data_IF_485294187717
#
_entry.id   IF_485294187717
#
_cell.length_a   1.000
_cell.length_b   1.000
_cell.length_c   1.000
_cell.angle_alpha   90.00
_cell.angle_beta   90.00
_cell.angle_gamma   90.00
#
_symmetry.space_group_name_H-M   'P 1'
#
loop_
_entity.id
_entity.type
_entity.pdbx_description
1 polymer ?
#
# COMPACT_ATOMS: atom_id res chain seq x y z
N UNK A 1 5.36 -26.18 -16.75
CA UNK A 1 4.71 -25.85 -18.51
C UNK A 1 4.96 -24.05 -18.09
N UNK A 2 5.59 -23.60 -19.43
CA UNK A 2 5.81 -22.35 -19.30
C UNK A 2 4.44 -21.46 -19.16
N UNK A 3 4.57 -20.03 -18.10
CA UNK A 3 3.89 -19.36 -18.46
C UNK A 3 3.32 -19.04 -19.73
N UNK A 4 2.07 -18.75 -20.15
CA UNK A 4 1.59 -17.64 -21.55
C UNK A 4 1.02 -16.67 -20.96
N UNK A 5 1.49 -15.62 -21.39
CA UNK A 5 1.01 -14.16 -21.96
C UNK A 5 0.29 -13.72 -23.17
N UNK A 6 -0.94 -13.53 -23.52
CA UNK A 6 -1.08 -13.24 -24.73
C UNK A 6 -2.28 -12.14 -24.87
N UNK A 7 -2.41 -11.12 -25.78
CA UNK A 7 -3.58 -10.23 -25.57
C UNK A 7 -4.11 -10.87 -27.03
N UNK A 8 -5.58 -11.15 -27.11
CA UNK A 8 -6.53 -11.40 -27.40
C UNK A 8 -8.44 -10.66 -27.35
N UNK A 9 -8.65 -10.76 -28.55
CA UNK A 9 -10.25 -10.68 -28.97
C UNK A 9 -11.35 -11.56 -28.76
N UNK A 10 -12.10 -11.57 -27.17
CA UNK A 10 -12.80 -12.13 -27.08
C UNK A 10 -14.29 -11.79 -27.88
N UNK A 11 -14.67 -13.14 -28.47
CA UNK A 11 -15.74 -12.96 -28.92
C UNK A 11 -17.22 -12.59 -28.37
N UNK A 12 -17.09 -11.90 -27.25
CA UNK A 12 -18.46 -12.07 -26.97
C UNK A 12 -18.53 -10.64 -27.17
N UNK A 13 -19.63 -9.83 -28.24
CA UNK A 13 -19.96 -9.05 -28.63
C UNK A 13 -20.44 -7.98 -27.28
N UNK A 14 -19.91 -6.64 -27.19
CA UNK A 14 -20.36 -5.83 -26.87
C UNK A 14 -21.89 -4.89 -27.49
N UNK A 15 -22.59 -4.49 -26.00
CA UNK A 15 -23.88 -3.51 -26.60
C UNK A 15 -23.84 -2.70 -28.21
N UNK A 16 -22.32 -2.31 -28.85
CA UNK A 16 -21.92 -1.49 -29.64
C UNK A 16 -21.75 -2.44 -30.62
N UNK A 17 -21.71 -3.45 -30.55
CA UNK A 17 -21.22 -4.48 -31.63
C UNK A 17 -19.39 -5.03 -31.91
N UNK A 18 -18.92 -4.15 -31.36
CA UNK A 18 -17.52 -4.17 -30.96
C UNK A 18 -16.95 -5.47 -29.96
N UNK A 19 -15.93 -5.54 -30.20
CA UNK A 19 -16.03 -7.05 -29.34
C UNK A 19 -14.31 -6.53 -28.54
N UNK A 20 -14.03 -6.61 -27.03
CA UNK A 20 -13.04 -6.08 -26.17
C UNK A 20 -12.02 -7.05 -26.45
N UNK A 21 -10.78 -6.20 -26.16
CA UNK A 21 -9.07 -7.18 -26.25
C UNK A 21 -9.14 -7.29 -24.81
N UNK A 22 -8.73 -8.25 -24.63
CA UNK A 22 -7.77 -8.33 -23.26
C UNK A 22 -6.18 -9.37 -22.92
N UNK A 23 -5.73 -9.34 -22.23
CA UNK A 23 -4.55 -9.63 -21.48
C UNK A 23 -4.68 -11.01 -20.85
N UNK A 24 -4.61 -12.04 -21.65
CA UNK A 24 -4.74 -13.61 -21.07
C UNK A 24 -2.91 -14.05 -20.48
N UNK A 25 -3.24 -14.57 -19.19
CA UNK A 25 -2.38 -14.80 -18.48
C UNK A 25 -2.45 -16.24 -18.23
N UNK A 26 -1.72 -17.28 -18.44
CA UNK A 26 -2.31 -18.90 -18.26
C UNK A 26 -0.46 -19.39 -17.38
N UNK A 27 -0.69 -19.96 -16.50
CA UNK A 27 -0.10 -20.41 -15.61
C UNK A 27 -0.58 -21.91 -14.84
N UNK A 28 -0.26 -22.59 -14.74
CA UNK A 28 -0.26 -24.32 -14.68
C UNK A 28 -1.57 -24.27 -14.75
N UNK A 29 -1.95 -24.19 -16.19
CA UNK A 29 -3.36 -24.51 -16.90
C UNK A 29 -4.53 -23.65 -16.24
N UNK A 30 -4.27 -22.94 -15.71
CA UNK A 30 -5.31 -21.97 -15.09
C UNK A 30 -5.19 -20.62 -16.13
N UNK A 31 -6.03 -19.91 -16.48
CA UNK A 31 -5.87 -18.68 -17.01
C UNK A 31 -6.65 -17.43 -16.44
N UNK A 32 -6.57 -16.46 -16.12
CA UNK A 32 -6.77 -15.11 -16.01
C UNK A 32 -6.77 -14.05 -17.07
N UNK A 33 -7.82 -13.30 -16.64
CA UNK A 33 -8.32 -12.20 -18.17
C UNK A 33 -8.17 -10.68 -17.46
N UNK A 34 -7.27 -9.81 -18.61
CA UNK A 34 -7.02 -8.67 -17.46
C UNK A 34 -8.04 -7.98 -18.54
N UNK A 35 -8.81 -6.99 -18.05
CA UNK A 35 -9.35 -6.07 -18.79
C UNK A 35 -8.57 -4.67 -19.78
N UNK A 36 -8.43 -4.52 -20.90
CA UNK A 36 -7.86 -3.49 -21.46
C UNK A 36 -8.96 -2.20 -21.60
N UNK A 37 -8.74 -1.07 -22.21
CA UNK A 37 -9.28 0.04 -22.64
C UNK A 37 -10.20 -0.57 -23.96
N UNK A 38 -9.43 -1.20 -24.92
CA UNK A 38 -9.80 -1.81 -26.22
C UNK A 38 -10.15 -2.51 -26.84
N UNK A 39 -10.81 -2.01 -27.61
CA UNK A 39 -12.03 -3.06 -28.38
C UNK A 39 -12.07 -2.42 -30.20
N UNK A 40 -12.27 -3.59 -30.85
CA UNK A 40 -12.45 -3.66 -32.23
C UNK A 40 -13.33 -4.51 -32.83
N UNK A 41 -14.07 -4.63 -34.35
CA UNK A 41 -14.30 -5.30 -34.93
C UNK A 41 -13.28 -6.65 -34.86
N UNK A 42 -14.25 -7.79 -35.76
CA UNK A 42 -13.67 -9.25 -35.67
C UNK A 42 -12.93 -9.07 -36.48
N UNK A 43 -13.01 -8.22 -38.01
CA UNK A 43 -12.02 -8.89 -38.96
C UNK A 43 -10.93 -7.22 -38.44
N UNK A 44 -10.71 -6.72 -38.19
CA UNK A 44 -9.76 -5.87 -37.20
C UNK A 44 -8.70 -6.17 -36.57
N UNK A 45 -8.60 -7.80 -35.96
CA UNK A 45 -7.93 -8.13 -34.73
C UNK A 45 -7.26 -9.27 -36.03
N UNK A 46 -5.41 -9.43 -35.36
CA UNK A 46 -5.32 -10.69 -35.87
C UNK A 46 -4.91 -11.52 -34.74
N UNK A 47 -5.55 -12.69 -34.72
CA UNK A 47 -5.32 -13.78 -33.87
C UNK A 47 -3.76 -14.32 -33.76
N UNK A 48 -3.36 -14.26 -34.46
CA UNK A 48 -2.42 -15.16 -34.76
C UNK A 48 -0.76 -14.39 -34.02
N UNK A 49 -1.05 -12.76 -34.54
CA UNK A 49 -0.33 -12.05 -34.18
C UNK A 49 -0.72 -11.44 -32.35
N UNK A 50 -2.03 -11.73 -31.96
CA UNK A 50 -3.05 -11.01 -30.97
C UNK A 50 -2.22 -9.77 -31.37
N UNK A 51 -2.88 -8.95 -32.70
CA UNK A 51 -2.33 -7.46 -32.40
C UNK A 51 -3.86 -6.85 -33.47
N UNK A 52 -3.90 -5.99 -33.31
CA UNK A 52 -4.82 -4.96 -34.18
C UNK A 52 -4.09 -4.69 -35.60
N UNK A 53 -4.59 -5.18 -36.72
CA UNK A 53 -4.41 -5.30 -38.32
C UNK A 53 -4.43 -3.91 -38.94
N UNK A 54 -3.96 -3.90 -39.95
CA UNK A 54 -3.73 -2.20 -40.79
C UNK A 54 -5.32 -1.89 -41.16
N UNK A 55 -6.61 -2.50 -40.69
CA UNK A 55 -7.89 -1.86 -41.29
C UNK A 55 -7.94 -1.12 -39.85
N UNK A 56 -7.37 -1.84 -38.58
CA UNK A 56 -7.84 -0.70 -37.28
C UNK A 56 -6.83 0.67 -37.08
N UNK A 57 -8.01 1.99 -36.98
CA UNK A 57 -6.69 3.36 -36.97
C UNK A 57 -5.89 3.14 -35.73
N UNK A 58 -5.25 4.01 -36.16
CA UNK A 58 -3.95 3.69 -35.36
C UNK A 58 -3.59 2.28 -34.89
N UNK A 59 -3.76 1.40 -35.31
CA UNK A 59 -2.72 0.12 -34.89
C UNK A 59 -1.89 0.02 -34.55
N UNK A 60 -0.74 0.71 -35.07
CA UNK A 60 0.87 0.53 -34.51
C UNK A 60 0.85 1.19 -32.95
N UNK A 61 0.15 2.52 -32.67
CA UNK A 61 0.19 3.15 -31.33
C UNK A 61 -0.50 2.36 -30.53
N UNK A 62 -1.81 1.50 -30.76
CA UNK A 62 -2.33 0.75 -30.03
C UNK A 62 -1.48 -0.99 -29.71
N UNK A 63 -0.94 -0.82 -30.48
CA UNK A 63 -0.41 -2.06 -30.45
C UNK A 63 1.26 -2.09 -29.95
N UNK A 64 1.67 -0.94 -29.82
CA UNK A 64 2.98 -0.45 -28.78
C UNK A 64 2.12 -0.72 -27.70
N UNK A 65 1.08 -0.09 -27.01
CA UNK A 65 0.73 -0.27 -25.72
C UNK A 65 0.28 -1.77 -25.61
N UNK A 66 0.05 -2.30 -26.33
CA UNK A 66 -0.37 -3.86 -26.14
C UNK A 66 1.16 -5.12 -25.90
N UNK A 67 1.72 -4.31 -26.56
CA UNK A 67 3.25 -4.91 -26.64
C UNK A 67 4.14 -4.68 -24.85
N UNK A 68 3.72 -3.38 -24.96
CA UNK A 68 4.26 -2.63 -23.06
C UNK A 68 3.37 -3.58 -22.52
N UNK A 69 1.94 -3.43 -22.42
CA UNK A 69 1.32 -4.53 -21.65
C UNK A 69 1.73 -5.87 -21.12
N UNK A 70 2.29 -6.63 -22.48
CA UNK A 70 2.63 -7.82 -22.28
C UNK A 70 3.93 -7.70 -21.58
N UNK A 71 4.85 -6.65 -21.90
CA UNK A 71 6.34 -6.71 -21.11
C UNK A 71 6.16 -6.40 -19.64
N UNK A 72 5.39 -5.78 -19.56
CA UNK A 72 4.94 -5.58 -17.96
C UNK A 72 4.67 -6.69 -17.36
N UNK A 73 4.07 -7.51 -17.95
CA UNK A 73 3.12 -8.61 -17.31
C UNK A 73 4.44 -9.18 -17.24
N UNK A 74 5.36 -9.80 -18.19
CA UNK A 74 6.61 -10.45 -18.22
C UNK A 74 7.15 -10.12 -17.17
N UNK A 75 7.63 -8.93 -16.74
CA UNK A 75 8.30 -8.53 -16.20
C UNK A 75 7.50 -8.96 -14.54
N UNK A 76 6.51 -9.04 -14.40
CA UNK A 76 6.28 -9.13 -13.17
C UNK A 76 5.94 -10.74 -12.86
N UNK A 77 6.18 -11.69 -14.25
CA UNK A 77 6.26 -12.97 -13.99
C UNK A 77 7.35 -13.42 -13.59
N UNK A 78 8.85 -12.58 -13.55
CA UNK A 78 10.44 -12.87 -13.57
C UNK A 78 10.90 -11.96 -12.21
N UNK A 79 9.75 -11.29 -11.64
CA UNK A 79 9.51 -10.89 -10.00
C UNK A 79 9.05 -11.77 -9.08
N UNK A 80 7.90 -12.38 -9.40
CA UNK A 80 7.62 -13.40 -8.35
C UNK A 80 7.93 -14.69 -8.77
N UNK A 81 9.25 -14.97 -10.23
CA UNK A 81 9.67 -15.91 -9.98
C UNK A 81 10.93 -16.02 -8.94
N UNK A 82 11.65 -14.77 -9.13
CA UNK A 82 12.54 -14.73 -8.03
C UNK A 82 12.15 -14.29 -6.51
N UNK A 83 10.58 -14.02 -6.19
CA UNK A 83 10.51 -14.05 -4.49
C UNK A 83 10.08 -15.24 -4.86
N UNK A 84 9.78 -16.57 -4.96
CA UNK A 84 8.85 -16.77 -4.37
C UNK A 84 9.31 -18.52 -5.23
N UNK A 85 10.22 -18.75 -6.21
CA UNK A 85 10.60 -19.73 -6.91
C UNK A 85 9.60 -20.49 -8.02
N UNK A 86 8.86 -20.77 -7.74
CA UNK A 86 7.63 -21.13 -8.06
C UNK A 86 6.11 -19.85 -8.75
N UNK A 87 5.97 -20.07 -9.82
CA UNK A 87 4.81 -19.18 -9.93
C UNK A 87 3.87 -19.55 -10.26
N UNK A 88 2.75 -19.04 -8.79
CA UNK A 88 1.34 -19.46 -9.04
C UNK A 88 0.41 -17.93 -9.83
N UNK A 89 -0.61 -18.23 -10.47
CA UNK A 89 -1.91 -17.25 -11.17
C UNK A 89 -2.12 -16.12 -9.62
N UNK A 90 -2.23 -16.88 -8.17
CA UNK A 90 -2.26 -15.94 -7.58
C UNK A 90 -1.72 -15.07 -7.44
N UNK A 91 -0.34 -15.24 -6.70
CA UNK A 91 0.82 -14.28 -6.90
C UNK A 91 1.49 -13.67 -8.27
N UNK A 92 0.93 -14.22 -9.02
CA UNK A 92 0.86 -13.22 -10.63
C UNK A 92 -0.53 -12.03 -10.27
N UNK A 93 -1.48 -12.35 -9.93
CA UNK A 93 -2.59 -10.95 -10.08
C UNK A 93 -2.23 -10.58 -8.14
N UNK A 94 -1.82 -10.65 -7.74
CA UNK A 94 -1.31 -9.78 -6.75
C UNK A 94 -0.35 -8.82 -7.09
N UNK A 95 0.51 -9.14 -7.41
CA UNK A 95 1.85 -8.51 -8.22
C UNK A 95 1.32 -7.94 -9.05
N UNK A 96 0.45 -7.91 -10.18
CA UNK A 96 -0.42 -7.48 -11.13
C UNK A 96 -1.16 -6.20 -11.14
N UNK A 97 -1.74 -6.84 -9.88
CA UNK A 97 -2.83 -5.57 -9.37
C UNK A 97 -2.12 -4.17 -8.33
N UNK A 98 -1.24 -5.18 -7.71
CA UNK A 98 -0.46 -3.82 -6.83
C UNK A 98 0.78 -2.88 -7.53
N UNK A 99 0.78 -3.89 -9.00
CA UNK A 99 2.14 -2.59 -9.58
C UNK A 99 1.69 -1.68 -10.38
N UNK A 100 0.35 -1.47 -9.52
CA UNK A 100 -0.03 0.18 -9.78
C UNK A 100 1.15 1.42 -8.69
N UNK A 101 1.81 2.12 -9.21
CA UNK A 101 2.53 2.48 -8.28
C UNK A 101 2.08 3.17 -6.99
N UNK A 102 1.15 3.32 -6.70
CA UNK A 102 0.34 4.17 -5.99
C UNK A 102 0.50 2.93 -4.65
N UNK A 103 0.69 1.86 -4.67
CA UNK A 103 0.93 0.92 -3.22
C UNK A 103 2.55 0.82 -2.88
N UNK A 104 3.21 2.33 -3.91
CA UNK A 104 4.63 2.32 -3.17
C UNK A 104 4.94 3.41 -2.35
N UNK A 105 3.83 4.29 -2.30
CA UNK A 105 3.98 5.54 -1.40
C UNK A 105 3.17 5.21 0.05
N UNK A 106 4.45 5.81 1.23
CA UNK A 106 4.20 5.40 2.53
C UNK A 106 3.11 5.80 2.73
N UNK A 107 2.32 6.91 2.54
CA UNK A 107 1.44 7.60 3.10
C UNK A 107 -0.03 6.66 2.50
N UNK A 108 -0.60 6.78 0.95
CA UNK A 108 -1.31 6.10 0.82
C UNK A 108 -1.26 4.36 1.07
N UNK A 109 -0.53 4.16 1.40
CA UNK A 109 -0.50 2.33 1.79
C UNK A 109 -0.72 2.34 3.37
N UNK A 110 0.00 3.65 4.03
CA UNK A 110 -0.76 3.99 5.59
C UNK A 110 -2.21 4.21 5.47
N UNK A 111 -3.26 5.18 4.82
CA UNK A 111 -4.72 5.12 4.86
C UNK A 111 -5.07 3.95 4.27
N UNK A 112 -4.42 2.73 3.43
CA UNK A 112 -4.89 1.43 3.34
C UNK A 112 -5.27 0.45 4.38
N UNK A 113 -3.93 0.66 5.28
CA UNK A 113 -4.63 -0.34 6.53
C UNK A 113 -5.49 0.88 7.49
N UNK A 114 -5.38 2.31 7.56
CA UNK A 114 -6.56 2.61 8.23
C UNK A 114 -7.69 2.52 7.57
N UNK A 115 -7.98 2.07 6.53
CA UNK A 115 -9.53 1.67 6.10
C UNK A 115 -9.73 0.59 6.79
N UNK A 116 -8.66 -0.32 6.52
CA UNK A 116 -8.67 -1.91 7.13
C UNK A 116 -9.16 -2.14 8.82
N UNK A 117 -8.48 -1.15 9.08
CA UNK A 117 -8.61 -1.08 10.96
C UNK A 117 -10.10 -0.58 11.31
N UNK A 118 -10.47 0.22 10.28
CA UNK A 118 -11.89 0.78 10.39
C UNK A 118 -12.52 -0.33 10.14
N UNK A 119 -12.52 -0.67 8.97
CA UNK A 119 -13.82 -1.64 8.57
C UNK A 119 -13.48 -2.87 10.04
N UNK A 120 -12.71 -3.37 10.25
CA UNK A 120 -12.80 -4.30 11.23
C UNK A 120 -12.77 -3.84 12.73
N UNK A 121 -13.84 -2.14 12.87
CA UNK A 121 -14.08 -1.77 14.47
C UNK A 121 -12.37 -1.47 14.83
N UNK A 122 -11.47 -1.18 14.70
CA UNK A 122 -10.39 -1.01 15.48
C UNK A 122 -10.06 0.17 15.67
N UNK A 123 -11.31 1.24 15.85
CA UNK A 123 -11.23 2.67 16.05
C UNK A 123 -9.96 3.36 16.78
N UNK A 124 -9.55 2.97 17.59
CA UNK A 124 -8.76 3.42 18.56
C UNK A 124 -7.01 3.42 18.36
N UNK A 125 -7.19 2.24 17.53
CA UNK A 125 -5.76 2.14 16.75
C UNK A 125 -5.50 2.47 15.53
N UNK A 126 -6.62 2.64 14.78
CA UNK A 126 -6.70 3.32 13.29
C UNK A 126 -6.45 5.10 13.95
N UNK A 127 -6.89 5.64 14.76
CA UNK A 127 -6.96 7.00 15.01
C UNK A 127 -5.50 6.94 15.29
N UNK A 128 -4.80 5.87 16.50
CA UNK A 128 -3.27 6.14 16.97
C UNK A 128 -2.42 6.10 15.37
N UNK A 129 -2.74 5.69 14.41
CA UNK A 129 -2.31 5.45 13.21
C UNK A 129 -2.22 6.99 12.21
N UNK A 130 -3.79 7.37 12.30
CA UNK A 130 -4.19 8.74 11.43
C UNK A 130 -3.16 10.21 12.44
N UNK A 131 -3.24 9.94 13.98
CA UNK A 131 -1.99 11.18 14.48
C UNK A 131 -0.55 10.87 14.35
N UNK A 132 -0.09 9.63 13.59
CA UNK A 132 1.51 9.84 13.15
C UNK A 132 1.06 10.28 11.60
N UNK A 133 0.09 10.13 11.03
CA UNK A 133 0.16 10.72 9.29
C UNK A 133 -0.15 12.31 9.93
N UNK A 134 -0.65 12.78 10.59
CA UNK A 134 -1.11 13.85 11.14
C UNK A 134 0.22 14.83 11.51
N UNK A 135 1.06 14.33 12.10
CA UNK A 135 2.32 14.33 12.87
C UNK A 135 3.53 14.92 11.79
N UNK A 136 3.40 13.86 10.72
CA UNK A 136 4.17 13.51 9.73
C UNK A 136 4.16 14.48 8.69
N UNK A 137 3.00 14.85 8.78
CA UNK A 137 2.26 16.19 7.45
C UNK A 137 2.78 17.56 8.02
N UNK A 138 3.15 17.75 9.51
CA UNK A 138 3.25 18.84 9.74
C UNK A 138 5.52 18.79 10.10
N UNK A 139 5.60 17.61 10.14
CA UNK A 139 7.30 17.52 9.74
C UNK A 139 7.80 17.96 8.47
N UNK A 140 6.73 17.18 7.40
CA UNK A 140 7.89 16.82 6.12
C UNK A 140 6.44 17.45 4.88
N UNK A 141 6.40 18.51 4.42
CA UNK A 141 5.19 18.98 3.41
C UNK A 141 5.28 18.08 2.53
N UNK A 142 6.38 17.78 1.92
CA UNK A 142 5.87 16.78 0.90
C UNK A 142 6.06 15.19 1.11
N UNK A 143 5.67 14.74 2.29
CA UNK A 143 5.42 13.31 2.74
C UNK A 143 4.27 12.69 1.55
N UNK A 144 3.69 13.18 1.35
CA UNK A 144 2.63 12.24 0.32
C UNK A 144 3.37 11.71 -0.57
N UNK A 145 4.07 12.47 -0.97
CA UNK A 145 5.45 11.79 -2.18
C UNK A 145 6.28 10.54 -1.69
N UNK A 146 6.76 10.73 -0.43
CA UNK A 146 7.40 9.58 -0.01
C UNK A 146 7.11 8.34 -0.06
N UNK A 147 8.65 7.29 -0.71
CA UNK A 147 8.10 5.77 -0.86
C UNK A 147 8.39 5.28 0.78
N UNK A 148 8.76 3.91 0.42
CA UNK A 148 9.30 3.30 2.00
C UNK A 148 10.44 3.64 1.90
N UNK A 149 11.16 3.63 0.67
CA UNK A 149 12.57 4.05 0.78
C UNK A 149 13.33 5.09 1.40
N UNK A 150 12.33 6.40 1.17
CA UNK A 150 12.76 7.40 1.51
C UNK A 150 12.91 7.73 3.28
N UNK A 151 12.04 6.70 3.79
CA UNK A 151 11.87 6.88 5.34
C UNK A 151 13.09 6.05 5.84
N UNK A 152 13.74 6.22 5.86
CA UNK A 152 15.30 5.74 6.27
C UNK A 152 15.62 6.07 7.76
N UNK A 153 16.71 5.47 8.17
CA UNK A 153 17.34 5.51 9.95
C UNK A 153 17.17 7.46 10.34
N UNK A 154 17.63 8.07 9.14
CA UNK A 154 18.24 9.12 9.61
C UNK A 154 16.96 10.09 9.32
N UNK A 155 16.25 9.91 8.45
CA UNK A 155 14.37 10.36 8.42
C UNK A 155 14.03 9.97 9.81
N UNK A 156 14.17 9.06 10.90
CA UNK A 156 13.45 8.82 11.90
C UNK A 156 14.46 9.40 13.04
N UNK A 157 15.19 9.40 13.08
CA UNK A 157 15.64 10.51 13.94
C UNK A 157 16.09 12.40 13.85
N UNK A 158 15.69 12.73 12.85
CA UNK A 158 15.36 13.72 12.41
C UNK A 158 13.83 13.92 12.82
N UNK A 159 13.24 13.55 12.32
CA UNK A 159 11.68 13.08 12.85
C UNK A 159 11.43 13.10 14.43
N UNK A 160 12.20 12.42 15.47
CA UNK A 160 12.82 12.18 16.65
C UNK A 160 12.78 13.68 17.44
N UNK A 161 14.02 14.24 16.71
CA UNK A 161 14.23 15.71 17.25
C UNK A 161 13.14 16.46 17.27
N UNK A 162 11.92 16.57 16.01
CA UNK A 162 11.04 17.36 15.68
C UNK A 162 9.90 17.24 16.98
N UNK A 163 9.66 15.60 17.50
CA UNK A 163 8.45 15.25 18.41
C UNK A 163 9.14 16.25 19.36
N UNK A 164 10.59 15.92 19.86
CA UNK A 164 10.91 16.52 21.17
C UNK A 164 10.82 17.95 21.12
N UNK A 165 10.70 18.52 20.15
CA UNK A 165 10.79 20.02 19.81
C UNK A 165 9.55 20.59 20.05
N UNK A 166 8.54 19.35 19.97
CA UNK A 166 7.28 19.82 20.18
C UNK A 166 6.21 19.32 21.48
N UNK A 167 7.47 19.21 22.13
CA UNK A 167 7.27 18.76 23.45
C UNK A 167 6.55 16.99 23.72
N UNK A 168 6.97 16.32 22.73
CA UNK A 168 6.66 14.99 22.84
C UNK A 168 7.66 14.27 24.34
N UNK A 169 7.20 13.63 24.91
CA UNK A 169 8.13 12.80 25.79
C UNK A 169 8.25 11.21 25.09
N UNK A 170 9.52 10.70 26.05
CA UNK A 170 9.98 9.31 25.50
C UNK A 170 8.92 8.27 25.18
N UNK A 171 7.51 8.20 26.09
CA UNK A 171 6.25 7.61 26.08
C UNK A 171 5.76 7.72 24.43
N UNK A 172 5.42 9.04 24.23
CA UNK A 172 4.86 9.94 23.03
C UNK A 172 5.93 9.37 21.42
N UNK A 173 7.36 9.68 22.13
CA UNK A 173 8.00 9.81 20.82
C UNK A 173 7.84 7.84 20.41
N UNK A 174 7.93 6.75 21.26
CA UNK A 174 8.42 5.65 21.24
C UNK A 174 6.84 5.33 20.08
N UNK A 175 5.69 6.04 20.86
CA UNK A 175 4.13 5.69 20.02
C UNK A 175 5.01 5.44 19.05
N UNK A 176 4.94 6.91 18.27
CA UNK A 176 5.11 7.25 16.82
C UNK A 176 6.03 6.20 16.19
N UNK A 177 6.91 5.92 16.73
CA UNK A 177 7.95 4.89 16.06
C UNK A 177 7.30 3.82 16.45
N UNK A 178 6.30 3.28 17.04
CA UNK A 178 5.92 2.01 17.11
C UNK A 178 4.64 1.73 16.13
N UNK A 179 4.04 2.70 15.92
CA UNK A 179 3.18 2.87 14.54
C UNK A 179 3.74 2.83 13.26
N UNK A 180 5.20 3.95 12.86
CA UNK A 180 5.57 3.85 11.85
C UNK A 180 6.48 1.94 11.44
N UNK A 181 6.88 1.59 12.25
CA UNK A 181 7.49 0.33 12.21
C UNK A 181 6.08 -0.79 11.83
N UNK A 182 5.06 -0.51 12.67
CA UNK A 182 4.03 -1.62 12.26
C UNK A 182 3.49 -1.29 10.66
N UNK A 183 3.64 -0.35 10.33
CA UNK A 183 3.01 0.04 9.00
C UNK A 183 4.72 -0.07 7.88
N UNK A 184 5.79 -0.02 8.52
CA UNK A 184 6.51 -0.91 7.50
C UNK A 184 6.88 -2.26 7.30
N UNK A 185 6.83 -2.78 8.59
CA UNK A 185 6.21 -3.88 9.08
C UNK A 185 5.31 -5.28 7.68
N UNK A 186 4.45 -4.62 8.16
CA UNK A 186 2.98 -4.43 6.55
C UNK A 186 3.27 -4.28 5.38
N UNK A 187 3.90 -3.06 5.15
CA UNK A 187 4.54 -3.44 3.62
C UNK A 187 5.67 -4.16 3.42
N UNK A 188 6.46 -5.04 4.07
CA UNK A 188 7.41 -5.84 3.82
C UNK A 188 6.74 -7.06 3.58
N UNK A 189 6.02 -7.12 4.87
CA UNK A 189 5.19 -8.39 4.68
C UNK A 189 4.09 -8.51 3.73
N UNK A 190 3.50 -7.46 2.91
CA UNK A 190 2.74 -7.36 1.71
C UNK A 190 3.62 -7.07 0.67
N UNK A 191 5.22 -7.20 0.52
CA UNK A 191 5.98 -7.52 -0.69
C UNK A 191 6.29 -5.99 -1.32
N UNK A 192 5.52 -5.11 -0.38
CA UNK A 192 5.63 -3.48 -1.36
C UNK A 192 7.01 -2.97 -1.06
N UNK A 193 7.55 -3.17 0.14
CA UNK A 193 9.12 -2.70 0.42
C UNK A 193 9.97 -4.23 0.59
N UNK A 194 11.11 -4.12 0.21
CA UNK A 194 12.02 -4.72 0.86
C UNK A 194 12.92 -4.75 1.96
N UNK A 195 13.25 -5.73 2.76
CA UNK A 195 13.97 -5.87 3.74
C UNK A 195 14.80 -4.87 4.24
N UNK A 196 15.68 -4.89 2.88
CA UNK A 196 16.97 -4.08 2.81
C UNK A 196 17.21 -2.34 3.39
N UNK A 197 15.67 -2.30 3.00
CA UNK A 197 15.18 -0.61 3.06
C UNK A 197 14.59 -0.47 5.04
N UNK A 198 14.87 -1.44 4.86
CA UNK A 198 13.99 -1.51 6.64
C UNK A 198 14.78 -0.38 7.98
N UNK A 199 14.05 0.73 8.26
CA UNK A 199 14.96 1.50 8.96
C UNK A 199 15.02 0.81 10.53
N UNK A 200 14.16 0.42 11.09
CA UNK A 200 14.20 0.31 12.22
C UNK A 200 15.78 -1.32 12.84
N UNK A 201 16.25 -1.58 11.81
CA UNK A 201 17.31 -2.91 11.74
C UNK A 201 18.52 -1.77 12.86
N UNK A 202 18.63 -0.39 12.44
CA UNK A 202 19.46 0.34 13.05
C UNK A 202 18.69 1.68 13.93
N UNK A 203 17.76 1.62 13.90
CA UNK A 203 17.06 2.95 14.68
C UNK A 203 16.10 2.40 15.63
N UNK A 204 16.83 1.60 17.01
CA UNK A 204 16.18 1.33 18.12
C UNK A 204 15.52 1.84 18.78
N UNK A 205 13.83 1.56 19.23
CA UNK A 205 13.12 1.75 19.73
C UNK A 205 13.30 2.00 21.21
N UNK A 206 13.75 0.71 21.36
CA UNK A 206 14.22 0.62 23.03
C UNK A 206 15.10 1.36 23.61
N UNK A 207 15.68 2.39 23.06
CA UNK A 207 15.95 3.89 24.05
C UNK A 207 15.27 4.71 24.89
N UNK A 208 13.96 4.77 24.27
CA UNK A 208 12.92 5.54 25.02
C UNK A 208 12.66 4.61 26.24
N UNK A 209 13.37 5.34 27.66
CA UNK A 209 12.85 4.78 28.97
C UNK A 209 11.77 5.46 29.13
N UNK A 210 10.04 4.59 29.40
CA UNK A 210 9.51 5.02 30.05
C UNK A 210 9.13 5.61 31.37
N UNK A 211 9.81 6.64 31.68
CA UNK A 211 9.07 6.96 33.28
C UNK A 211 7.59 6.71 33.59
N UNK A 212 7.36 5.46 34.79
CA UNK A 212 6.15 5.17 35.16
C UNK A 212 6.07 5.82 36.18
N UNK A 213 5.30 7.47 36.24
CA UNK A 213 4.77 7.92 36.86
C UNK A 213 3.59 7.40 37.65
N UNK A 214 3.99 6.31 38.11
CA UNK A 214 2.43 6.00 38.58
C UNK A 214 2.16 6.94 40.21
N UNK A 215 1.18 7.78 39.72
CA UNK A 215 0.16 8.41 40.46
C UNK A 215 -0.55 7.85 40.96
N UNK A 216 -0.62 7.04 42.57
CA UNK A 216 -1.98 6.30 43.05
C UNK A 216 -2.28 7.48 43.87
N UNK A 217 -3.97 7.68 43.79
CA UNK A 217 -4.62 8.69 44.59
C UNK A 217 -4.10 8.18 46.03
N UNK A 218 -3.78 8.77 46.83
CA UNK A 218 -4.58 8.77 48.29
C UNK A 218 -5.70 8.85 48.66
N UNK A 219 -6.25 8.67 49.99
CA UNK A 219 -7.57 7.94 50.02
C UNK A 219 -8.73 9.49 50.02
N UNK A 220 -7.73 10.50 51.24
CA UNK A 220 -8.13 12.28 51.28
C UNK A 220 -8.28 12.33 49.46
N UNK A 221 -7.46 12.30 48.45
CA UNK A 221 -7.89 12.56 47.47
C UNK A 221 -8.95 12.12 46.75
N UNK A 222 -9.08 10.79 46.57
CA UNK A 222 -10.22 9.54 46.54
C UNK A 222 -11.86 10.71 46.92
N UNK A 223 -11.24 10.57 48.39
CA UNK A 223 -12.58 11.34 49.43
C UNK A 223 -13.17 12.81 48.59
N UNK A 224 -12.31 13.64 48.34
CA UNK A 224 -12.54 14.57 47.69
C UNK A 224 -13.31 14.23 46.56
N UNK A 225 -12.78 13.78 45.28
CA UNK A 225 -13.51 13.20 44.50
C UNK A 225 -14.95 12.91 44.49
N UNK A 226 -15.08 11.95 45.54
CA UNK A 226 -16.32 11.38 45.72
C UNK A 226 -17.68 12.19 46.62
N UNK A 227 -16.95 13.14 47.18
CA UNK A 227 -17.58 14.26 47.70
C UNK A 227 -17.57 15.85 47.22
N UNK A 228 -17.47 15.35 45.71
CA UNK A 228 -17.39 16.58 44.91
C UNK A 228 -18.73 17.16 44.24
N UNK A 229 -19.17 18.14 44.40
CA UNK A 229 -20.88 18.59 44.10
C UNK A 229 -20.49 19.28 42.62
N UNK A 230 -21.46 18.49 41.81
CA UNK A 230 -21.26 19.06 40.21
C UNK A 230 -22.69 20.39 40.21
N UNK A 231 -23.26 20.38 41.10
CA UNK A 231 -24.49 20.88 41.03
C UNK A 231 -23.80 23.06 41.04
N UNK A 232 -22.16 23.27 41.88
CA UNK A 232 -21.88 24.37 41.72
C UNK A 232 -21.20 24.42 40.08
N UNK A 233 -21.01 23.60 39.33
CA UNK A 233 -20.92 23.69 38.24
C UNK A 233 -21.66 24.17 36.71
N UNK A 234 -22.44 24.23 37.38
CA UNK A 234 -23.94 24.83 36.14
C UNK A 234 -23.77 26.42 36.35
N UNK A 235 -22.69 27.64 35.70
CA UNK A 235 -23.36 28.48 35.33
C UNK A 235 -23.17 28.73 33.77
#
# INVERSE_FOLDING_TARGET
MKPSIKTICKKNSLQDGSFPIYLRVTINRKSKFYSTPYKCKINEWDDKTGEFNSKFRNHLAFNSSLRSLKDKATDILEKVRIDFGIVTLIQFDNYFRNDESEAKLFEEFTQKIMKQLEDNGQISYRNSIEGVLVSLRKFQKNIGKYRFEDIDCQFLIEYEGFLRKNGANDGGIANYMRNIRMIYNKAISGKIVSNKFYPFSDYKISKFKRKKIKKALSKAELDKIISFDISNLLC
#
